data_IF_293922988072
#
_entry.id   IF_293922988072
#
_cell.length_a   1.000
_cell.length_b   1.000
_cell.length_c   1.000
_cell.angle_alpha   90.00
_cell.angle_beta   90.00
_cell.angle_gamma   90.00
#
_symmetry.space_group_name_H-M   'P 1'
#
loop_
_entity.id
_entity.type
_entity.pdbx_description
1 polymer ?
#
# COMPACT_ATOMS: atom_id res chain seq x y z
N UNK A 1 4.70 3.28 -4.34
CA UNK A 1 3.79 2.20 -5.44
C UNK A 1 3.44 3.34 -6.87
N UNK A 2 3.78 2.61 -7.58
CA UNK A 2 3.85 3.12 -9.28
C UNK A 2 2.82 2.31 -9.86
N UNK A 3 1.87 2.91 -10.29
CA UNK A 3 0.73 2.91 -11.03
C UNK A 3 0.74 4.30 -12.05
N UNK A 4 0.24 3.97 -13.23
CA UNK A 4 0.00 5.04 -14.25
C UNK A 4 -0.25 6.37 -13.94
N UNK A 5 -1.49 6.59 -12.98
CA UNK A 5 -2.00 7.82 -12.10
C UNK A 5 -0.57 8.19 -11.17
N UNK A 6 0.25 7.66 -10.24
CA UNK A 6 1.29 8.57 -9.88
C UNK A 6 2.68 8.78 -10.71
N UNK A 7 2.82 8.46 -11.78
CA UNK A 7 3.63 8.04 -13.00
C UNK A 7 3.56 9.70 -13.58
N UNK A 8 2.71 9.90 -13.77
CA UNK A 8 2.18 11.06 -14.46
C UNK A 8 1.93 12.09 -13.36
N UNK A 9 1.65 11.86 -12.23
CA UNK A 9 1.89 13.05 -11.13
C UNK A 9 3.43 12.94 -10.70
N UNK A 10 4.06 12.56 -10.70
CA UNK A 10 5.67 12.57 -10.18
C UNK A 10 5.97 13.67 -11.89
N UNK A 11 5.57 13.40 -12.54
CA UNK A 11 6.24 13.57 -14.36
C UNK A 11 5.93 15.29 -14.18
N UNK A 12 4.52 15.45 -13.62
CA UNK A 12 3.72 16.55 -13.77
C UNK A 12 3.98 17.73 -13.21
N UNK A 13 3.68 16.75 -11.30
CA UNK A 13 3.77 17.61 -10.49
C UNK A 13 4.83 17.68 -9.09
N UNK A 14 5.78 16.58 -9.47
CA UNK A 14 6.86 16.25 -8.90
C UNK A 14 6.44 15.70 -7.52
N UNK A 15 5.35 15.13 -7.48
CA UNK A 15 4.34 14.25 -6.34
C UNK A 15 5.16 12.68 -6.13
N UNK A 16 5.29 12.48 -5.32
CA UNK A 16 6.12 11.25 -5.09
C UNK A 16 4.87 10.12 -3.86
N UNK A 17 4.65 8.94 -4.20
CA UNK A 17 3.46 7.83 -3.32
C UNK A 17 4.18 6.91 -2.94
N UNK A 18 3.97 6.95 -1.17
CA UNK A 18 4.23 6.23 -0.45
C UNK A 18 3.61 5.25 0.45
N UNK A 19 3.82 3.82 0.48
CA UNK A 19 2.90 2.90 1.90
C UNK A 19 3.97 3.63 3.01
N UNK A 20 2.79 4.07 4.17
CA UNK A 20 3.01 4.45 5.00
C UNK A 20 2.53 3.63 6.29
N UNK A 21 2.90 4.23 7.41
CA UNK A 21 1.91 2.91 8.80
C UNK A 21 0.97 3.66 9.06
N UNK A 22 0.04 3.04 8.73
CA UNK A 22 -1.73 3.61 9.56
C UNK A 22 -1.83 4.73 10.11
N UNK A 23 -0.81 4.51 11.13
CA UNK A 23 -1.09 5.06 12.69
C UNK A 23 0.02 6.56 12.16
N UNK A 24 1.11 6.48 11.29
CA UNK A 24 1.52 7.71 11.27
C UNK A 24 0.85 8.86 10.73
N UNK A 25 1.20 9.99 11.35
CA UNK A 25 0.60 11.85 11.26
C UNK A 25 1.84 12.08 9.86
N UNK A 26 1.02 13.22 9.88
CA UNK A 26 1.12 13.98 8.05
C UNK A 26 2.55 14.62 8.89
N UNK A 27 2.74 15.17 10.17
CA UNK A 27 4.20 15.76 10.35
C UNK A 27 5.20 14.69 10.64
N UNK A 28 4.89 13.65 11.08
CA UNK A 28 6.18 12.64 10.79
C UNK A 28 6.41 12.14 9.65
N UNK A 29 5.73 11.77 8.79
CA UNK A 29 5.78 11.71 7.63
C UNK A 29 6.65 12.59 6.93
N UNK A 30 6.38 13.79 6.70
CA UNK A 30 7.45 14.88 6.51
C UNK A 30 8.34 14.72 7.17
N UNK A 31 8.76 14.43 8.40
CA UNK A 31 10.03 14.92 8.84
C UNK A 31 10.92 13.63 8.62
N UNK A 32 10.39 12.62 8.22
CA UNK A 32 11.07 11.26 8.20
C UNK A 32 11.46 11.25 6.73
N UNK A 33 10.79 11.48 4.96
CA UNK A 33 11.16 12.22 4.03
C UNK A 33 12.25 12.99 4.00
N UNK A 34 12.26 14.12 4.60
CA UNK A 34 13.27 14.99 4.84
C UNK A 34 14.45 14.83 4.98
N UNK A 35 14.56 13.87 6.22
CA UNK A 35 15.86 13.58 6.86
C UNK A 35 16.41 11.96 6.28
N UNK A 36 15.53 11.43 5.35
CA UNK A 36 16.39 10.30 4.73
C UNK A 36 16.76 10.56 2.76
N UNK A 37 16.07 11.52 2.50
CA UNK A 37 16.69 12.14 1.29
C UNK A 37 16.84 13.41 1.26
N UNK A 38 17.44 14.16 2.29
CA UNK A 38 17.52 15.59 2.32
C UNK A 38 16.98 16.19 1.85
N UNK A 39 15.56 16.50 1.54
CA UNK A 39 14.59 17.14 0.71
C UNK A 39 14.03 18.30 1.37
N UNK A 40 13.32 19.14 1.18
CA UNK A 40 12.50 19.72 1.79
C UNK A 40 11.13 19.49 0.82
N UNK A 41 10.02 19.06 1.98
CA UNK A 41 8.49 18.78 1.38
C UNK A 41 7.71 19.73 1.62
N UNK A 42 6.88 20.64 0.62
CA UNK A 42 5.84 21.49 0.28
C UNK A 42 4.54 20.91 1.33
N UNK A 43 4.15 19.76 0.56
CA UNK A 43 2.63 19.08 1.21
C UNK A 43 2.69 18.01 1.42
N UNK A 44 1.77 17.38 2.19
CA UNK A 44 1.68 15.40 2.84
C UNK A 44 0.38 15.22 2.98
N UNK A 45 -0.28 14.67 1.59
CA UNK A 45 -1.99 14.09 1.60
C UNK A 45 -1.43 12.87 1.49
N UNK A 46 -2.23 12.67 2.37
CA UNK A 46 -2.65 10.73 3.31
C UNK A 46 -4.24 10.55 2.45
N UNK A 47 -4.05 9.32 2.15
CA UNK A 47 -5.58 8.18 1.97
C UNK A 47 -5.27 7.03 2.62
N UNK A 48 -6.53 6.58 3.26
CA UNK A 48 -6.62 5.24 3.40
C UNK A 48 -7.44 3.82 2.35
N UNK A 49 -6.40 3.00 1.54
CA UNK A 49 -6.77 2.59 0.97
C UNK A 49 -6.70 1.11 1.48
N UNK A 50 -8.24 0.61 1.16
CA UNK A 50 -8.86 -0.42 1.54
C UNK A 50 -7.64 -1.62 0.43
N UNK A 51 -7.10 -2.41 1.18
CA UNK A 51 -6.17 -3.65 -0.30
C UNK A 51 -6.93 -4.24 -0.80
N UNK A 52 -6.91 -4.62 -2.08
CA UNK A 52 -7.58 -5.95 -3.11
C UNK A 52 -8.23 -7.13 -1.87
N UNK A 53 -9.20 -7.42 -1.55
CA UNK A 53 -9.10 -9.05 -1.58
C UNK A 53 -8.62 -10.09 -2.20
N UNK A 54 -7.31 -10.67 -2.05
CA UNK A 54 -6.90 -11.92 -3.21
C UNK A 54 -7.53 -12.80 -2.56
N UNK A 55 -8.85 -12.94 -3.56
CA UNK A 55 -9.76 -14.67 -3.65
C UNK A 55 -8.76 -15.48 -3.68
N UNK A 56 -8.01 -16.37 -3.17
CA UNK A 56 -7.39 -17.48 -3.29
C UNK A 56 -8.14 -18.47 -3.76
N UNK A 57 -8.72 -18.26 -5.02
CA UNK A 57 -9.25 -20.22 -4.87
C UNK A 57 -8.88 -21.11 -4.82
N UNK A 58 -7.58 -21.20 -4.81
CA UNK A 58 -6.57 -22.37 -5.19
C UNK A 58 -6.55 -22.60 -3.30
N UNK A 59 -5.97 -21.87 -2.28
CA UNK A 59 -5.89 -21.81 -1.06
C UNK A 59 -7.31 -22.45 -0.38
N UNK A 60 -8.40 -22.44 -0.80
CA UNK A 60 -9.46 -22.98 -0.03
C UNK A 60 -10.15 -24.32 -1.05
N UNK A 61 -9.37 -24.72 -2.01
CA UNK A 61 -9.70 -26.34 -2.69
C UNK A 61 -9.00 -27.03 -1.87
N UNK A 62 -7.77 -26.94 -0.99
CA UNK A 62 -7.02 -27.62 -0.87
C UNK A 62 -7.70 -28.08 1.00
N UNK A 63 -8.64 -27.35 1.46
CA UNK A 63 -9.08 -27.56 2.59
C UNK A 63 -10.58 -28.11 2.87
N UNK A 64 -11.23 -29.02 1.73
CA UNK A 64 -11.86 -29.61 1.69
C UNK A 64 -11.57 -31.29 1.46
N UNK A 65 -11.47 -31.81 2.50
CA UNK A 65 -11.21 -33.47 2.58
C UNK A 65 -12.70 -33.68 2.38
N UNK A 66 -13.17 -34.16 1.50
CA UNK A 66 -14.44 -34.86 1.05
C UNK A 66 -13.62 -35.82 0.62
N UNK A 67 -13.39 -36.88 2.03
CA UNK A 67 -13.89 -38.61 2.08
C UNK A 67 -13.76 -38.80 3.39
N UNK A 68 -14.77 -38.89 4.32
CA UNK A 68 -15.09 -39.62 5.25
C UNK A 68 -15.09 -40.68 4.78
N UNK A 69 -14.18 -41.55 4.46
CA UNK A 69 -14.04 -43.35 4.37
C UNK A 69 -14.74 -43.51 6.14
N UNK A 70 -16.00 -44.49 5.24
CA UNK A 70 -16.11 -45.53 6.46
C UNK A 70 -17.05 -45.51 7.69
N UNK A 71 -18.59 -45.55 8.26
CA UNK A 71 -18.61 -46.72 8.79
C UNK A 71 -19.98 -47.28 8.30
#
# INVERSE_FOLDING_TARGET
VVTEKSAAALEENNVYTFIVNRDANKIEISRAVEKLWDVRVSDVRTMRYAGKEKRAFMGRMSRSPKVGRRS
#
